data_IF_636797995004
#
_entry.id   IF_636797995004
#
_cell.length_a   1.000
_cell.length_b   1.000
_cell.length_c   1.000
_cell.angle_alpha   90.00
_cell.angle_beta   90.00
_cell.angle_gamma   90.00
#
_symmetry.space_group_name_H-M   'P 1'
#
loop_
_entity.id
_entity.type
_entity.pdbx_description
1 polymer ?
#
# COMPACT_ATOMS: atom_id res chain seq x y z
N UNK A 1 -42.02 -11.18 -51.67
CA UNK A 1 -41.05 -12.59 -51.21
C UNK A 1 -39.63 -11.23 -51.01
N UNK A 2 -39.87 -11.02 -49.42
CA UNK A 2 -39.20 -10.11 -48.12
C UNK A 2 -38.53 -9.12 -48.82
N UNK A 3 -38.65 -7.43 -48.59
CA UNK A 3 -37.62 -6.70 -48.26
C UNK A 3 -36.99 -6.78 -46.58
N UNK A 4 -36.67 -7.89 -46.55
CA UNK A 4 -35.67 -8.76 -45.24
C UNK A 4 -34.45 -8.35 -45.30
N UNK A 5 -33.85 -7.61 -46.20
CA UNK A 5 -32.37 -7.53 -46.02
C UNK A 5 -31.94 -6.29 -45.83
N UNK A 6 -32.98 -5.53 -45.01
CA UNK A 6 -32.40 -4.45 -44.12
C UNK A 6 -31.23 -4.41 -43.44
N UNK A 7 -30.25 -4.40 -44.17
CA UNK A 7 -28.56 -3.82 -43.32
C UNK A 7 -28.87 -4.41 -41.77
N UNK A 8 -27.49 -5.25 -41.89
CA UNK A 8 -27.43 -5.98 -40.72
C UNK A 8 -26.25 -4.53 -40.57
N UNK A 9 -26.50 -3.85 -39.44
CA UNK A 9 -25.11 -3.08 -39.15
C UNK A 9 -24.53 -4.13 -38.74
N UNK A 10 -23.00 -4.13 -39.01
CA UNK A 10 -22.04 -4.88 -38.16
C UNK A 10 -22.24 -4.21 -36.56
N UNK A 11 -22.64 -5.15 -36.05
CA UNK A 11 -22.60 -4.85 -34.53
C UNK A 11 -21.17 -5.13 -33.99
N UNK A 12 -21.01 -3.59 -33.48
CA UNK A 12 -19.46 -3.36 -33.32
C UNK A 12 -18.74 -4.10 -32.23
N UNK A 13 -18.62 -4.68 -32.11
CA UNK A 13 -17.74 -5.92 -31.29
C UNK A 13 -16.84 -4.99 -30.37
N UNK A 14 -17.05 -4.69 -28.67
CA UNK A 14 -15.43 -3.84 -28.49
C UNK A 14 -14.95 -5.08 -27.61
N UNK A 15 -13.73 -4.70 -27.54
CA UNK A 15 -12.80 -5.95 -26.79
C UNK A 15 -12.85 -5.73 -25.12
N UNK A 16 -12.71 -6.45 -24.80
CA UNK A 16 -12.52 -6.78 -23.33
C UNK A 16 -11.29 -5.95 -22.87
N UNK A 17 -11.35 -5.20 -21.99
CA UNK A 17 -10.41 -4.60 -21.17
C UNK A 17 -9.38 -5.59 -20.98
N UNK A 18 -9.26 -6.62 -21.15
CA UNK A 18 -8.47 -8.02 -20.11
C UNK A 18 -7.48 -8.14 -21.50
N UNK A 19 -8.09 -7.68 -22.76
CA UNK A 19 -7.55 -7.98 -23.98
C UNK A 19 -6.54 -6.31 -24.57
N UNK A 20 -7.26 -5.60 -24.05
CA UNK A 20 -6.76 -4.21 -24.40
C UNK A 20 -5.47 -3.76 -23.64
N UNK A 21 -4.69 -3.25 -24.83
CA UNK A 21 -3.07 -2.01 -23.87
C UNK A 21 -4.13 -1.20 -23.75
N UNK A 22 -3.16 -0.41 -22.24
CA UNK A 22 -2.81 1.12 -22.26
C UNK A 22 -3.24 2.08 -23.43
N UNK A 23 -3.73 2.68 -23.23
CA UNK A 23 -3.87 4.06 -23.96
C UNK A 23 -2.79 5.12 -23.62
N UNK A 24 -2.38 5.18 -22.65
CA UNK A 24 -1.24 5.35 -21.90
C UNK A 24 -0.05 5.12 -21.47
N UNK A 25 1.30 4.79 -21.83
CA UNK A 25 2.29 4.16 -20.78
C UNK A 25 2.95 5.26 -20.24
N UNK A 26 3.16 5.46 -18.82
CA UNK A 26 4.08 5.78 -17.87
C UNK A 26 5.42 5.78 -19.03
N UNK A 27 6.88 6.45 -18.50
CA UNK A 27 7.78 6.10 -18.69
C UNK A 27 8.62 5.25 -17.44
N UNK A 28 9.58 4.24 -17.70
CA UNK A 28 10.04 3.72 -16.56
C UNK A 28 10.27 5.14 -15.78
N UNK A 29 10.04 5.49 -14.86
CA UNK A 29 11.18 6.03 -13.86
C UNK A 29 11.49 5.35 -12.89
N UNK A 30 12.35 4.98 -12.35
CA UNK A 30 12.86 4.66 -11.01
C UNK A 30 13.31 5.72 -9.91
N UNK A 31 11.36 5.22 -9.62
CA UNK A 31 11.38 6.28 -8.16
C UNK A 31 11.86 5.70 -6.70
N UNK A 32 12.43 6.19 -6.03
CA UNK A 32 13.02 6.31 -4.63
C UNK A 32 11.61 5.91 -3.45
N UNK A 33 11.29 5.02 -2.94
CA UNK A 33 10.51 4.61 -1.92
C UNK A 33 9.31 4.37 -2.97
N UNK A 34 8.50 4.45 -1.36
CA UNK A 34 6.91 4.31 -1.94
C UNK A 34 6.20 5.64 -1.93
N UNK A 35 4.85 6.02 -2.39
CA UNK A 35 4.66 7.40 -2.24
C UNK A 35 3.09 7.24 -2.42
N UNK A 36 2.27 8.79 -2.02
CA UNK A 36 0.74 8.79 -2.05
C UNK A 36 0.25 7.74 -3.03
N UNK A 37 0.44 7.28 -4.00
CA UNK A 37 0.05 6.64 -5.24
C UNK A 37 0.03 5.14 -4.36
N UNK A 38 1.54 4.67 -4.50
CA UNK A 38 1.38 2.99 -4.34
C UNK A 38 0.72 3.03 -3.04
N UNK A 39 0.60 3.81 -2.43
CA UNK A 39 -0.44 3.77 -1.22
C UNK A 39 -2.11 3.89 -1.53
N UNK A 40 -2.43 4.15 -2.46
CA UNK A 40 -3.84 4.41 -2.92
C UNK A 40 -4.02 2.91 -3.45
N UNK A 41 -3.50 2.41 -4.84
CA UNK A 41 -3.36 1.38 -5.18
C UNK A 41 -3.22 0.16 -4.15
N UNK A 42 -2.21 0.15 -3.11
CA UNK A 42 -2.48 -0.87 -1.73
C UNK A 42 -3.81 -0.59 -1.33
N UNK A 43 -4.36 0.21 -0.97
CA UNK A 43 -6.12 0.21 -0.64
C UNK A 43 -7.19 -0.69 -1.67
N UNK A 44 -6.78 -0.17 -2.53
CA UNK A 44 -7.47 -0.74 -3.50
C UNK A 44 -7.10 -2.66 -3.64
N UNK A 45 -6.04 -2.98 -3.26
CA UNK A 45 -5.56 -4.33 -3.49
C UNK A 45 -6.17 -5.09 -1.54
N UNK A 46 -6.14 -4.21 -0.78
CA UNK A 46 -6.93 -4.04 0.71
C UNK A 46 -8.79 -4.11 -0.05
N UNK A 47 -9.18 -3.49 -0.97
CA UNK A 47 -10.33 -3.64 -1.26
C UNK A 47 -10.25 -5.50 -1.97
N UNK A 48 -9.57 -5.27 -3.14
CA UNK A 48 -9.43 -6.95 -3.16
C UNK A 48 -9.91 -7.41 -2.57
N UNK A 49 -8.86 -7.92 -1.75
CA UNK A 49 -8.85 -8.90 -0.24
C UNK A 49 -10.48 -9.20 0.19
N UNK A 50 -10.84 -7.80 0.94
CA UNK A 50 -12.02 -8.32 1.66
C UNK A 50 -13.53 -7.78 0.42
N UNK A 51 -13.41 -7.86 -0.79
CA UNK A 51 -14.45 -7.90 -1.78
C UNK A 51 -14.03 -9.19 -3.37
N UNK A 52 -15.36 -10.14 -3.04
CA UNK A 52 -14.90 -11.24 -4.20
C UNK A 52 -15.03 -10.85 -5.03
N UNK A 53 -16.08 -9.84 -5.44
CA UNK A 53 -16.45 -8.84 -6.62
C UNK A 53 -15.05 -8.38 -7.57
N UNK A 54 -14.13 -7.63 -6.66
CA UNK A 54 -13.01 -7.25 -7.33
C UNK A 54 -12.45 -7.95 -7.85
N UNK A 55 -12.16 -8.76 -9.18
CA UNK A 55 -11.23 -10.22 -9.33
C UNK A 55 -10.27 -9.44 -10.22
N UNK A 56 -10.22 -8.38 -10.45
CA UNK A 56 -8.14 -8.30 -10.83
C UNK A 56 -8.01 -6.35 -10.59
N UNK A 57 -6.83 -6.10 -10.91
CA UNK A 57 -6.11 -4.83 -10.68
C UNK A 57 -5.40 -4.97 -11.93
N UNK A 58 -5.52 -3.66 -12.84
CA UNK A 58 -4.18 -3.47 -13.84
C UNK A 58 -3.88 -2.00 -13.37
N UNK A 59 -2.39 -2.32 -13.34
CA UNK A 59 -1.74 -1.00 -13.03
C UNK A 59 -1.15 -0.36 -14.31
N UNK A 60 -1.71 0.17 -15.24
CA UNK A 60 -1.40 1.02 -15.93
C UNK A 60 -0.40 1.65 -16.11
N UNK A 61 -0.57 3.06 -15.10
CA UNK A 61 0.89 3.97 -15.15
C UNK A 61 0.74 4.12 -13.63
N UNK A 62 1.57 4.93 -13.25
CA UNK A 62 1.80 5.62 -12.06
C UNK A 62 0.90 5.96 -11.35
N UNK A 63 0.05 6.53 -12.28
CA UNK A 63 -1.15 7.51 -11.17
C UNK A 63 -2.68 7.02 -11.91
N UNK A 64 -2.75 6.10 -12.50
CA UNK A 64 -3.69 5.48 -13.34
C UNK A 64 -4.28 3.88 -13.03
N UNK A 65 -5.12 3.58 -12.63
CA UNK A 65 -5.47 2.18 -12.11
C UNK A 65 -6.78 1.39 -12.99
N UNK A 66 -7.41 0.26 -13.32
CA UNK A 66 -8.12 -0.27 -13.88
C UNK A 66 -8.39 -0.96 -12.90
N UNK A 67 -10.26 -0.72 -12.17
CA UNK A 67 -10.08 -2.24 -11.09
C UNK A 67 -11.60 -3.11 -12.29
N UNK A 68 -10.99 -4.29 -12.03
CA UNK A 68 -12.50 -4.94 -12.53
C UNK A 68 -13.05 -5.75 -11.83
N UNK A 69 -14.02 -5.54 -12.35
CA UNK A 69 -15.54 -6.00 -11.02
C UNK A 69 -16.11 -7.02 -11.85
N UNK A 70 -16.65 -8.17 -11.06
CA UNK A 70 -17.67 -9.35 -11.82
C UNK A 70 -18.56 -9.30 -10.92
N UNK A 71 -19.86 -9.29 -11.14
CA UNK A 71 -21.22 -9.11 -10.92
C UNK A 71 -22.39 -10.42 -10.83
N UNK A 72 -21.80 -11.05 -11.79
CA UNK A 72 -22.07 -11.91 -12.86
C UNK A 72 -22.83 -11.70 -13.88
N UNK A 73 -24.12 -11.82 -14.30
CA UNK A 73 -24.49 -11.87 -15.37
C UNK A 73 -25.33 -10.94 -16.41
N UNK A 74 -25.65 -9.78 -16.46
CA UNK A 74 -23.69 -8.98 -17.27
C UNK A 74 -23.66 -8.09 -15.93
N UNK A 75 -23.09 -8.00 -15.21
CA UNK A 75 -22.65 -6.92 -14.74
C UNK A 75 -20.93 -6.99 -14.57
N UNK A 76 -20.20 -7.51 -15.17
CA UNK A 76 -18.38 -6.60 -15.49
C UNK A 76 -18.01 -5.62 -15.99
N UNK A 77 -17.52 -5.00 -15.40
CA UNK A 77 -16.77 -3.42 -14.88
C UNK A 77 -15.48 -3.04 -15.28
N UNK A 78 -15.34 -2.16 -15.77
CA UNK A 78 -14.02 -1.61 -15.71
C UNK A 78 -14.04 -0.46 -15.08
N UNK A 79 -13.84 -0.10 -13.97
CA UNK A 79 -13.48 1.20 -13.23
C UNK A 79 -12.26 2.08 -13.18
N UNK A 80 -12.10 2.96 -14.26
CA UNK A 80 -10.71 3.74 -14.07
C UNK A 80 -10.92 4.54 -13.29
N UNK A 81 -9.53 4.24 -12.46
CA UNK A 81 -9.27 5.37 -11.45
C UNK A 81 -8.21 6.02 -11.65
N UNK A 82 -8.18 7.51 -11.53
CA UNK A 82 -7.35 8.34 -11.90
C UNK A 82 -6.78 9.32 -10.33
N UNK A 83 -5.44 8.65 -9.95
CA UNK A 83 -4.83 9.63 -8.74
C UNK A 83 -4.42 11.07 -9.03
N UNK A 84 -4.56 12.03 -8.42
CA UNK A 84 -3.86 13.28 -8.27
C UNK A 84 -3.56 13.42 -7.02
N UNK A 85 -2.28 12.60 -6.63
CA UNK A 85 -1.45 12.80 -5.77
C UNK A 85 -0.72 13.97 -5.51
N UNK A 86 0.09 14.50 -6.72
CA UNK A 86 0.90 15.75 -6.46
C UNK A 86 0.63 17.21 -6.86
N UNK A 87 -1.09 17.13 -6.40
CA UNK A 87 -1.55 19.04 -6.55
C UNK A 87 -2.05 18.51 -4.89
N UNK A 88 -1.20 18.86 -3.80
CA UNK A 88 -1.64 18.83 -2.61
C UNK A 88 -2.22 19.74 -2.20
N UNK A 89 -2.22 21.00 -2.52
CA UNK A 89 -3.00 22.25 -2.18
C UNK A 89 -4.41 22.62 -3.19
N UNK A 90 -4.83 21.79 -4.13
CA UNK A 90 -5.58 22.31 -4.89
C UNK A 90 -7.12 21.86 -4.40
N UNK A 91 -7.46 23.20 -4.50
CA UNK A 91 -9.54 22.10 -4.59
C UNK A 91 -9.61 22.33 -5.82
N UNK A 92 -10.47 21.39 -6.18
CA UNK A 92 -10.99 21.02 -7.90
C UNK A 92 -11.90 21.37 -7.87
N UNK A 93 -12.25 21.71 -9.26
CA UNK A 93 -13.45 22.80 -9.38
C UNK A 93 -14.03 22.02 -11.02
N UNK A 94 -14.91 22.15 -11.36
CA UNK A 94 -15.64 22.04 -12.77
C UNK A 94 -14.52 22.73 -14.31
N UNK A 95 -14.12 23.72 -13.68
CA UNK A 95 -12.80 24.34 -14.52
C UNK A 95 -11.53 23.78 -14.75
N UNK A 96 -11.23 22.99 -13.76
CA UNK A 96 -10.26 22.30 -13.94
C UNK A 96 -10.41 20.70 -14.13
N UNK A 97 -11.91 20.27 -14.33
CA UNK A 97 -11.81 19.20 -15.54
C UNK A 97 -11.69 19.15 -16.87
N UNK A 98 -12.14 20.11 -17.07
CA UNK A 98 -12.60 20.52 -18.59
C UNK A 98 -11.46 21.24 -18.91
N UNK A 99 -10.27 21.88 -17.89
CA UNK A 99 -8.45 22.62 -18.97
C UNK A 99 -8.84 21.38 -19.66
N UNK A 100 -8.02 21.73 -21.30
CA UNK A 100 -7.22 21.15 -22.29
C UNK A 100 -6.09 21.54 -21.77
N UNK A 101 -5.47 20.14 -21.60
CA UNK A 101 -3.79 20.79 -21.79
C UNK A 101 -3.14 21.25 -23.08
N UNK A 102 -2.39 22.13 -23.53
CA UNK A 102 -1.95 23.08 -24.54
C UNK A 102 -3.53 23.33 -25.43
N UNK A 103 -4.15 23.54 -25.05
CA UNK A 103 -5.51 23.29 -25.91
C UNK A 103 -6.10 22.23 -27.02
N UNK A 104 -5.04 20.81 -26.60
CA UNK A 104 -5.61 19.73 -27.26
C UNK A 104 -7.06 19.05 -27.14
N UNK A 105 -7.65 18.67 -27.98
CA UNK A 105 -8.61 18.65 -27.97
C UNK A 105 -8.77 16.80 -27.46
N UNK A 106 -9.45 16.43 -26.34
CA UNK A 106 -9.59 15.38 -25.49
C UNK A 106 -7.96 15.15 -24.30
N UNK A 107 -7.79 16.17 -24.35
CA UNK A 107 -6.40 16.55 -23.59
C UNK A 107 -7.01 16.77 -21.68
N UNK A 108 -8.46 17.40 -21.56
CA UNK A 108 -8.83 17.90 -20.53
C UNK A 108 -9.43 16.21 -19.44
N UNK A 109 -9.26 16.47 -17.96
CA UNK A 109 -9.30 14.59 -17.53
C UNK A 109 -11.21 14.11 -17.79
N UNK A 110 -12.06 15.58 -17.87
CA UNK A 110 -13.18 14.79 -18.22
C UNK A 110 -13.05 14.21 -19.55
N UNK A 111 -12.80 14.57 -20.71
CA UNK A 111 -12.79 13.91 -21.84
C UNK A 111 -11.68 12.87 -21.89
N UNK A 112 -10.71 12.86 -21.35
CA UNK A 112 -9.75 11.83 -21.24
C UNK A 112 -10.32 10.48 -20.11
N UNK A 113 -10.99 10.90 -19.32
CA UNK A 113 -12.25 9.61 -18.33
C UNK A 113 -12.73 9.23 -19.07
N UNK A 114 -13.79 10.10 -20.05
CA UNK A 114 -14.97 9.61 -20.93
C UNK A 114 -14.56 8.96 -22.12
N UNK A 115 -13.64 9.07 -22.61
CA UNK A 115 -12.78 8.09 -23.45
C UNK A 115 -12.47 6.67 -23.08
N UNK A 116 -12.02 6.42 -22.38
CA UNK A 116 -12.09 5.01 -21.55
C UNK A 116 -13.26 4.24 -21.65
N UNK A 117 -14.58 5.16 -21.99
CA UNK A 117 -15.32 4.13 -22.32
C UNK A 117 -15.38 3.45 -23.62
N UNK A 118 -14.75 2.45 -23.93
CA UNK A 118 -14.66 1.71 -25.35
C UNK A 118 -14.01 0.68 -25.50
N UNK A 119 -14.26 -0.05 -23.93
CA UNK A 119 -14.89 -1.61 -24.29
C UNK A 119 -16.08 -2.47 -23.91
N UNK A 120 -15.96 -3.59 -24.01
CA UNK A 120 -16.96 -4.24 -23.84
C UNK A 120 -17.33 -4.54 -22.25
N UNK A 121 -16.78 -4.25 -21.14
CA UNK A 121 -17.20 -3.78 -19.99
C UNK A 121 -17.85 -2.54 -19.44
N UNK A 122 -18.63 -2.79 -18.66
CA UNK A 122 -19.58 -1.35 -18.33
C UNK A 122 -18.53 -0.37 -17.76
N UNK A 123 -17.99 0.63 -18.46
CA UNK A 123 -16.83 1.97 -17.83
C UNK A 123 -17.45 2.79 -16.60
N UNK A 124 -16.45 2.42 -15.84
CA UNK A 124 -16.91 3.33 -13.89
C UNK A 124 -15.72 4.50 -14.45
N UNK A 125 -15.82 5.47 -13.40
CA UNK A 125 -14.73 6.54 -13.51
C UNK A 125 -14.59 6.81 -11.62
N UNK A 126 -13.45 6.52 -11.49
CA UNK A 126 -12.83 7.48 -10.06
C UNK A 126 -11.67 8.47 -10.13
N UNK A 127 -12.09 9.64 -9.34
CA UNK A 127 -10.95 10.30 -9.39
C UNK A 127 -10.46 10.49 -8.12
N UNK A 128 -9.50 10.23 -7.06
CA UNK A 128 -8.84 10.30 -6.44
C UNK A 128 -7.99 11.72 -6.08
N UNK A 129 -7.93 12.00 -4.58
CA UNK A 129 -7.75 13.55 -4.29
C UNK A 129 -7.34 13.53 -3.28
N UNK A 130 -6.37 14.14 -2.61
CA UNK A 130 -6.12 14.57 -1.54
C UNK A 130 -6.87 15.84 -0.43
N UNK A 131 -7.71 16.81 -1.17
CA UNK A 131 -8.47 17.61 -0.65
C UNK A 131 -9.69 17.90 -1.21
N UNK A 132 -10.51 18.13 -0.65
CA UNK A 132 -12.15 17.61 -1.17
C UNK A 132 -12.36 18.80 -1.90
N UNK A 133 -13.83 18.91 -2.55
CA UNK A 133 -13.76 19.42 -3.99
C UNK A 133 -14.30 20.54 -3.74
N UNK A 134 -14.66 21.43 -4.27
CA UNK A 134 -15.71 22.60 -4.22
C UNK A 134 -17.37 22.36 -4.14
N UNK A 135 -18.09 22.88 -3.54
CA UNK A 135 -19.50 22.19 -3.91
C UNK A 135 -20.53 21.94 -5.15
N UNK A 136 -19.93 22.31 -5.97
CA UNK A 136 -20.62 22.57 -7.40
C UNK A 136 -20.09 20.87 -7.81
N UNK A 137 -19.32 20.00 -7.50
CA UNK A 137 -18.26 18.40 -7.34
C UNK A 137 -18.75 17.58 -6.66
N UNK A 138 -19.46 18.75 -5.11
CA UNK A 138 -19.79 17.13 -3.79
C UNK A 138 -20.92 16.40 -4.32
N UNK A 139 -21.62 16.31 -4.95
CA UNK A 139 -22.53 15.04 -5.66
C UNK A 139 -22.07 14.16 -6.04
N UNK A 140 -20.59 13.97 -6.74
CA UNK A 140 -20.13 13.17 -6.78
C UNK A 140 -19.27 12.31 -5.58
N UNK A 141 -19.05 13.07 -4.67
CA UNK A 141 -18.65 12.19 -3.23
C UNK A 141 -19.45 11.30 -2.82
N UNK A 142 -20.75 11.16 -3.37
CA UNK A 142 -21.22 10.09 -2.65
C UNK A 142 -21.46 8.99 -3.66
N UNK A 143 -21.81 7.91 -2.91
CA UNK A 143 -22.09 6.48 -3.75
C UNK A 143 -22.68 6.83 -4.59
N UNK A 144 -22.39 6.09 -6.12
CA UNK A 144 -23.07 5.62 -7.34
C UNK A 144 -24.72 5.43 -6.40
N UNK A 145 -25.88 6.14 -7.35
CA UNK A 145 -27.05 5.30 -7.09
C UNK A 145 -27.36 6.04 -5.38
N UNK A 146 -26.72 7.17 -5.30
CA UNK A 146 -27.99 7.74 -4.21
C UNK A 146 -28.37 9.00 -4.24
N UNK A 147 -29.41 9.07 -3.39
CA UNK A 147 -30.35 10.10 -3.67
C UNK A 147 -29.56 11.13 -4.29
N UNK A 148 -28.91 12.20 -3.27
CA UNK A 148 -27.85 13.23 -3.54
C UNK A 148 -27.39 13.51 -5.22
N UNK A 149 -27.47 12.27 -5.64
CA UNK A 149 -26.77 12.44 -7.36
C UNK A 149 -27.90 11.92 -8.02
N UNK A 150 -29.62 12.01 -8.15
CA UNK A 150 -30.34 11.93 -9.20
C UNK A 150 -30.56 12.84 -10.00
N UNK A 151 -30.64 12.66 -11.27
CA UNK A 151 -30.84 13.15 -12.28
C UNK A 151 -31.27 14.39 -12.09
N UNK A 152 -32.29 14.42 -11.61
CA UNK A 152 -33.62 15.41 -11.02
C UNK A 152 -33.34 16.43 -10.00
N UNK A 153 -31.98 16.19 -9.12
CA UNK A 153 -31.28 17.30 -8.14
C UNK A 153 -30.75 18.35 -8.76
N UNK A 154 -30.94 19.09 -8.02
CA UNK A 154 -30.72 20.59 -8.60
C UNK A 154 -29.01 20.91 -8.63
N UNK A 155 -28.46 20.20 -7.96
CA UNK A 155 -27.00 20.16 -7.47
C UNK A 155 -26.36 19.23 -8.60
N UNK A 156 -27.11 18.00 -9.08
CA UNK A 156 -26.51 17.45 -10.46
C UNK A 156 -26.61 18.12 -11.83
N UNK A 157 -28.20 18.84 -12.28
CA UNK A 157 -28.66 19.53 -12.96
C UNK A 157 -27.53 20.64 -13.37
N UNK A 158 -27.22 21.49 -11.99
CA UNK A 158 -26.49 22.29 -12.48
C UNK A 158 -25.18 21.83 -12.78
N UNK A 159 -24.51 21.09 -12.64
CA UNK A 159 -23.40 20.37 -12.64
C UNK A 159 -23.37 19.84 -14.21
N UNK A 160 -23.89 18.63 -14.36
CA UNK A 160 -24.64 18.66 -15.93
C UNK A 160 -24.26 19.95 -16.82
N UNK A 161 -25.26 20.74 -16.95
CA UNK A 161 -25.19 22.10 -17.46
C UNK A 161 -23.74 22.73 -17.92
N UNK A 162 -23.09 22.74 -16.29
CA UNK A 162 -21.63 23.48 -16.41
C UNK A 162 -20.78 23.04 -16.85
N UNK A 163 -20.71 21.50 -17.53
CA UNK A 163 -19.70 20.74 -18.41
C UNK A 163 -20.44 20.72 -19.28
N UNK A 164 -21.85 20.35 -20.05
CA UNK A 164 -22.25 20.60 -21.74
C UNK A 164 -22.00 22.22 -22.14
N UNK A 165 -21.61 23.17 -21.09
CA UNK A 165 -21.74 24.50 -21.49
C UNK A 165 -19.88 24.61 -21.73
N UNK A 166 -19.40 24.10 -20.87
CA UNK A 166 -17.55 24.00 -21.10
C UNK A 166 -17.43 23.35 -22.06
N UNK A 167 -17.88 22.09 -22.39
CA UNK A 167 -17.22 20.83 -22.95
C UNK A 167 -18.13 20.37 -24.06
N UNK A 168 -19.34 21.71 -25.06
CA UNK A 168 -19.99 20.87 -25.91
C UNK A 168 -19.90 19.57 -26.95
N UNK A 169 -20.88 18.73 -26.63
CA UNK A 169 -21.01 17.95 -27.40
C UNK A 169 -19.66 16.35 -27.39
N UNK A 170 -19.24 16.72 -25.97
CA UNK A 170 -18.35 15.76 -25.83
C UNK A 170 -18.97 14.00 -25.68
N UNK A 171 -18.54 13.03 -26.57
CA UNK A 171 -18.98 12.28 -26.42
C UNK A 171 -17.87 10.54 -26.08
N UNK A 172 -17.96 9.95 -26.08
CA UNK A 172 -17.57 8.81 -25.62
C UNK A 172 -16.89 7.77 -26.92
N UNK A 173 -16.35 6.50 -27.11
CA UNK A 173 -16.13 5.82 -28.53
C UNK A 173 -17.43 5.23 -28.53
N UNK A 174 -18.21 4.91 -27.19
CA UNK A 174 -19.25 3.78 -27.72
C UNK A 174 -20.81 5.30 -27.79
N UNK A 175 -20.24 6.60 -27.58
CA UNK A 175 -21.16 7.45 -27.74
C UNK A 175 -22.03 8.43 -26.22
N UNK A 176 -21.67 7.71 -25.21
CA UNK A 176 -21.96 8.21 -24.15
C UNK A 176 -21.86 9.62 -23.99
N UNK A 177 -22.32 10.34 -23.78
CA UNK A 177 -22.01 11.89 -22.83
C UNK A 177 -21.84 12.10 -21.54
N UNK A 178 -21.75 13.16 -20.95
CA UNK A 178 -21.86 14.06 -20.19
C UNK A 178 -22.99 13.27 -18.84
N UNK A 179 -23.87 12.84 -18.82
CA UNK A 179 -24.74 12.20 -18.31
C UNK A 179 -24.50 10.89 -17.90
N UNK A 180 -23.69 9.95 -18.67
CA UNK A 180 -23.20 8.59 -18.74
C UNK A 180 -21.61 8.79 -17.77
N UNK A 181 -21.20 9.88 -17.71
CA UNK A 181 -20.22 9.90 -16.80
C UNK A 181 -20.45 10.50 -15.40
N UNK A 182 -21.34 11.43 -15.70
CA UNK A 182 -22.10 12.08 -14.09
C UNK A 182 -22.77 10.81 -12.98
N UNK A 183 -23.30 9.66 -14.22
CA UNK A 183 -23.96 8.62 -13.63
C UNK A 183 -23.26 7.44 -12.93
N UNK A 184 -21.80 7.59 -13.62
CA UNK A 184 -20.34 6.62 -13.53
C UNK A 184 -19.56 6.84 -12.46
N UNK A 185 -19.19 8.25 -12.85
CA UNK A 185 -18.09 8.95 -12.28
C UNK A 185 -18.17 8.85 -10.41
N UNK A 186 -17.22 8.48 -9.82
CA UNK A 186 -17.54 8.75 -8.20
C UNK A 186 -15.35 9.45 -7.87
N UNK A 187 -16.15 10.53 -7.17
CA UNK A 187 -14.87 11.57 -6.60
C UNK A 187 -14.41 11.09 -5.17
N UNK A 188 -13.01 10.55 -4.80
CA UNK A 188 -12.72 9.75 -3.76
C UNK A 188 -12.07 10.37 -3.04
N UNK A 189 -12.58 11.23 -2.04
CA UNK A 189 -11.00 12.07 -1.27
C UNK A 189 -10.69 11.45 -0.62
N UNK A 190 -9.06 10.83 -0.34
CA UNK A 190 -8.49 10.48 0.32
C UNK A 190 -7.26 11.19 0.88
N UNK A 191 -6.96 11.63 2.01
CA UNK A 191 -6.49 12.87 2.45
C UNK A 191 -4.64 12.35 1.97
N UNK A 192 -3.54 13.03 3.45
CA UNK A 192 -2.02 12.89 3.35
C UNK A 192 -1.69 11.27 2.71
N UNK A 193 -0.61 11.23 2.04
CA UNK A 193 -0.12 9.46 2.27
C UNK A 193 0.32 9.53 4.10
N UNK A 194 0.34 9.45 4.95
CA UNK A 194 0.30 9.14 6.30
C UNK A 194 -0.77 8.73 6.72
N UNK A 195 -1.80 9.34 6.74
CA UNK A 195 -3.42 9.48 6.47
C UNK A 195 -4.19 8.10 6.28
N UNK A 196 -3.34 7.75 4.61
CA UNK A 196 -4.07 6.74 3.68
C UNK A 196 -3.19 5.41 4.28
N UNK A 197 -1.80 5.68 5.03
CA UNK A 197 -1.39 5.09 5.55
C UNK A 197 -1.67 3.99 6.73
N UNK A 198 -2.07 4.92 7.75
CA UNK A 198 -2.94 4.73 9.15
C UNK A 198 -4.40 3.79 8.71
N UNK A 199 -5.07 4.86 7.49
CA UNK A 199 -5.87 4.03 7.16
C UNK A 199 -5.93 2.41 6.31
N UNK A 200 -5.30 2.82 5.65
CA UNK A 200 -4.74 1.18 5.28
C UNK A 200 -4.48 0.03 6.40
N UNK A 201 -3.86 0.39 7.20
CA UNK A 201 -3.65 -0.29 8.19
C UNK A 201 -4.76 -0.96 9.25
N UNK A 202 -5.63 0.37 9.32
CA UNK A 202 -6.37 -0.30 10.57
C UNK A 202 -7.44 -0.83 9.71
N UNK A 203 -7.85 -1.00 8.14
CA UNK A 203 -8.38 -1.30 7.25
C UNK A 203 -8.12 -3.08 7.22
N UNK A 204 -6.57 -3.25 6.91
CA UNK A 204 -6.28 -4.64 7.47
C UNK A 204 -6.67 -5.55 8.40
N UNK A 205 -6.22 -4.83 9.63
CA UNK A 205 -6.53 -4.95 10.97
C UNK A 205 -8.09 -5.27 11.18
N UNK A 206 -8.69 -5.09 10.53
CA UNK A 206 -10.18 -5.06 10.77
C UNK A 206 -10.54 -6.54 9.53
N UNK A 207 -10.28 -6.40 8.77
CA UNK A 207 -10.13 -7.34 7.97
C UNK A 207 -9.68 -8.77 8.52
N UNK A 208 -8.73 -8.59 8.97
CA UNK A 208 -8.04 -9.69 9.52
C UNK A 208 -8.84 -10.45 11.19
N UNK A 209 -9.21 -9.47 11.66
CA UNK A 209 -9.75 -10.13 12.30
C UNK A 209 -11.39 -10.43 12.16
N UNK A 210 -11.69 -9.71 11.60
CA UNK A 210 -13.61 -10.56 10.82
C UNK A 210 -13.01 -12.01 9.87
N UNK A 211 -11.90 -12.51 9.92
CA UNK A 211 -11.62 -13.41 9.23
C UNK A 211 -10.95 -14.56 10.25
N UNK A 212 -11.25 -14.00 11.67
CA UNK A 212 -10.82 -14.99 12.11
C UNK A 212 -9.47 -15.32 13.03
N UNK A 213 -8.15 -13.91 12.32
CA UNK A 213 -6.77 -14.38 12.00
C UNK A 213 -6.38 -12.48 12.90
N UNK A 214 -6.58 -12.66 13.76
CA UNK A 214 -6.10 -11.56 14.75
C UNK A 214 -4.71 -11.46 14.39
N UNK A 215 -4.23 -10.52 13.65
CA UNK A 215 -2.55 -9.70 14.13
C UNK A 215 -2.35 -9.02 14.72
N UNK A 216 -0.93 -8.94 14.90
CA UNK A 216 -0.35 -7.71 16.34
C UNK A 216 0.07 -6.42 14.89
N UNK A 217 0.03 -5.50 15.90
CA UNK A 217 -0.01 -4.06 14.86
C UNK A 217 1.28 -4.39 13.77
N UNK A 218 2.48 -4.55 14.46
CA UNK A 218 4.25 -4.79 13.78
C UNK A 218 3.66 -5.35 12.58
N UNK A 219 2.98 -6.80 12.35
CA UNK A 219 2.36 -7.79 11.78
C UNK A 219 2.23 -7.23 10.66
N UNK A 220 1.25 -6.35 10.58
CA UNK A 220 0.57 -5.68 9.92
C UNK A 220 1.30 -4.76 8.97
N UNK A 221 2.24 -4.35 9.55
CA UNK A 221 3.11 -3.21 8.90
C UNK A 221 4.13 -4.31 7.83
N UNK A 222 4.54 -5.24 8.14
CA UNK A 222 5.43 -6.07 7.28
C UNK A 222 4.38 -6.93 6.35
N UNK A 223 2.94 -7.24 6.73
CA UNK A 223 2.11 -7.19 5.05
C UNK A 223 1.82 -6.34 4.38
N UNK A 224 1.56 -4.96 4.79
CA UNK A 224 1.22 -3.97 3.86
C UNK A 224 2.71 -3.39 3.12
N UNK A 225 3.71 -4.22 3.81
CA UNK A 225 4.90 -3.31 2.84
C UNK A 225 5.44 -4.26 1.78
N UNK A 226 4.78 -5.94 2.06
CA UNK A 226 4.89 -6.61 0.91
C UNK A 226 3.67 -6.07 0.06
N UNK A 227 2.50 -5.97 0.66
CA UNK A 227 1.28 -5.47 -0.55
C UNK A 227 2.03 -3.75 -1.36
N UNK A 228 2.75 -3.20 -0.95
CA UNK A 228 3.30 -1.67 -1.13
C UNK A 228 4.57 -2.52 -2.25
N UNK A 229 5.40 -3.42 -2.00
CA UNK A 229 6.74 -3.89 -3.08
C UNK A 229 5.84 -4.60 -4.17
N UNK A 230 4.74 -5.09 -4.28
CA UNK A 230 3.91 -5.48 -5.03
C UNK A 230 3.14 -4.63 -5.93
N UNK A 231 2.77 -3.72 -5.59
CA UNK A 231 2.01 -2.67 -6.10
C UNK A 231 2.69 -1.83 -6.55
N UNK A 232 4.23 -1.45 -6.40
CA UNK A 232 5.17 -1.07 -6.54
C UNK A 232 5.62 -1.54 -8.24
N UNK A 233 6.28 -2.75 -8.01
CA UNK A 233 6.54 -3.75 -9.18
C UNK A 233 5.62 -3.68 -10.00
N UNK A 234 4.67 -4.03 -9.75
CA UNK A 234 3.54 -4.19 -10.82
C UNK A 234 3.39 -2.64 -11.98
N UNK A 235 3.42 -1.70 -10.87
CA UNK A 235 3.50 0.40 -11.84
C UNK A 235 4.41 0.54 -12.26
N UNK A 236 6.08 0.00 -11.90
CA UNK A 236 7.25 -0.16 -12.85
C UNK A 236 7.47 -0.77 -13.72
N UNK A 237 6.78 -1.71 -13.99
CA UNK A 237 6.85 -2.67 -15.37
C UNK A 237 6.00 -1.75 -16.13
N UNK A 238 6.76 -2.70 -17.80
CA UNK A 238 6.57 -2.18 -18.81
C UNK A 238 5.04 -3.16 -19.29
N UNK A 239 4.35 -2.54 -20.35
CA UNK A 239 3.11 -3.41 -20.51
C UNK A 239 3.70 -4.19 -21.68
N UNK A 240 4.52 -4.20 -22.15
CA UNK A 240 5.51 -4.99 -23.32
C UNK A 240 6.98 -5.37 -23.41
N UNK A 241 7.47 -6.32 -22.86
CA UNK A 241 6.70 -7.74 -22.94
C UNK A 241 6.33 -7.68 -21.47
N UNK A 242 6.37 -6.76 -20.45
CA UNK A 242 5.56 -7.50 -18.83
C UNK A 242 4.30 -7.38 -18.82
N UNK A 243 3.33 -7.97 -19.64
CA UNK A 243 2.11 -7.47 -19.70
C UNK A 243 1.57 -8.16 -17.96
N UNK A 244 1.55 -9.30 -17.72
CA UNK A 244 1.13 -10.17 -16.91
C UNK A 244 1.67 -9.52 -15.22
N UNK A 245 2.88 -8.88 -15.44
CA UNK A 245 3.33 -8.06 -14.10
C UNK A 245 2.63 -6.72 -13.72
N UNK A 246 1.82 -6.35 -14.52
CA UNK A 246 0.72 -5.01 -14.27
C UNK A 246 -0.91 -5.65 -14.23
N UNK A 247 -0.78 -6.84 -14.03
CA UNK A 247 -2.67 -7.34 -13.68
C UNK A 247 -2.36 -8.14 -12.52
N UNK A 248 -2.68 -8.06 -11.78
CA UNK A 248 -3.13 -8.40 -10.34
C UNK A 248 -4.53 -9.04 -10.25
N UNK A 249 -4.24 -10.56 -10.79
CA UNK A 249 -5.57 -11.01 -10.85
C UNK A 249 -6.17 -11.11 -8.97
N UNK A 250 -6.93 -11.71 -8.33
CA UNK A 250 -7.46 -12.40 -7.11
C UNK A 250 -7.34 -13.11 -6.91
N UNK A 251 -6.81 -14.21 -8.14
CA UNK A 251 -6.36 -16.16 -7.33
C UNK A 251 -4.75 -15.68 -7.50
N UNK A 252 -4.36 -14.92 -8.00
CA UNK A 252 -2.70 -14.58 -8.00
C UNK A 252 -2.53 -13.80 -6.41
N UNK A 253 -3.53 -13.02 -6.13
CA UNK A 253 -2.94 -12.02 -4.75
C UNK A 253 -3.46 -13.13 -3.93
N UNK A 254 -4.47 -13.70 -3.68
CA UNK A 254 -4.63 -14.68 -2.62
C UNK A 254 -3.59 -15.85 -2.13
N UNK A 255 -3.53 -16.60 -3.34
CA UNK A 255 -2.02 -17.34 -3.35
C UNK A 255 -0.74 -16.90 -2.67
N UNK A 256 -0.61 -15.65 -3.11
CA UNK A 256 0.56 -14.96 -2.54
C UNK A 256 0.03 -14.25 -1.22
N UNK A 257 -1.18 -14.00 -0.80
CA UNK A 257 -1.10 -13.69 0.75
C UNK A 257 -1.70 -14.62 1.77
N UNK A 258 -1.74 -15.63 1.26
CA UNK A 258 -1.79 -16.86 2.17
C UNK A 258 -0.53 -17.47 2.11
N UNK A 259 0.45 -17.51 1.04
CA UNK A 259 2.12 -17.21 1.25
C UNK A 259 2.61 -16.76 2.32
N UNK A 260 2.11 -15.51 2.20
CA UNK A 260 2.45 -14.36 3.27
C UNK A 260 2.01 -14.74 4.84
N UNK A 261 0.90 -14.92 4.78
CA UNK A 261 0.50 -15.29 6.41
C UNK A 261 0.84 -16.38 6.84
N UNK A 262 1.34 -17.85 6.08
CA UNK A 262 2.03 -18.89 6.55
C UNK A 262 3.31 -18.68 6.41
N UNK A 263 4.13 -17.32 6.30
CA UNK A 263 5.42 -17.06 6.43
C UNK A 263 5.42 -16.27 7.87
N UNK A 264 4.42 -15.33 8.21
CA UNK A 264 4.06 -14.84 9.68
C UNK A 264 3.84 -16.37 10.83
N UNK A 265 2.78 -17.28 10.15
CA UNK A 265 2.76 -18.24 10.78
C UNK A 265 3.53 -18.88 11.20
N UNK A 266 4.37 -19.29 10.32
CA UNK A 266 5.63 -19.89 10.48
C UNK A 266 7.25 -18.93 11.23
N UNK A 267 7.23 -17.88 10.98
CA UNK A 267 7.85 -16.67 11.23
C UNK A 267 8.30 -16.78 12.53
N UNK A 268 6.14 -17.09 13.29
CA UNK A 268 6.08 -17.19 14.60
C UNK A 268 5.98 -18.58 15.19
N UNK A 269 6.15 -19.14 14.51
CA UNK A 269 6.43 -21.01 14.60
C UNK A 269 7.95 -20.87 14.77
N UNK A 270 9.01 -20.18 14.15
CA UNK A 270 10.49 -20.26 14.82
C UNK A 270 9.96 -19.22 16.34
N UNK A 271 9.76 -19.59 17.50
CA UNK A 271 9.88 -19.32 19.00
C UNK A 271 9.98 -18.16 18.71
N UNK A 272 9.45 -16.46 18.96
CA UNK A 272 10.17 -15.44 19.17
C UNK A 272 11.67 -15.02 19.14
N UNK A 273 12.15 -14.74 18.51
CA UNK A 273 13.87 -15.48 18.54
C UNK A 273 14.63 -16.18 18.20
N UNK A 274 13.95 -16.99 17.03
CA UNK A 274 14.43 -17.73 15.31
C UNK A 274 15.68 -17.34 14.75
N UNK A 275 15.54 -16.16 14.33
CA UNK A 275 16.59 -15.52 13.97
C UNK A 275 17.84 -14.91 14.77
N UNK A 276 17.57 -14.62 15.96
CA UNK A 276 18.44 -14.60 16.77
C UNK A 276 18.97 -15.78 17.52
N UNK A 277 18.75 -16.94 17.67
CA UNK A 277 18.86 -18.16 17.85
C UNK A 277 19.92 -18.74 16.67
N UNK A 278 19.56 -18.58 15.30
CA UNK A 278 20.54 -18.47 14.79
C UNK A 278 21.77 -17.91 14.05
N UNK A 279 21.85 -16.52 14.31
CA UNK A 279 23.28 -15.95 14.77
C UNK A 279 23.88 -15.76 15.54
N UNK A 280 23.26 -16.59 16.41
CA UNK A 280 24.19 -16.35 17.93
C UNK A 280 24.82 -18.34 18.00
N UNK A 281 24.22 -19.15 17.38
CA UNK A 281 24.49 -20.24 16.56
C UNK A 281 25.44 -20.20 15.19
N UNK A 282 25.23 -19.76 15.03
CA UNK A 282 26.33 -19.25 13.57
C UNK A 282 27.87 -18.70 14.36
N UNK A 283 27.63 -18.46 15.60
CA UNK A 283 28.39 -17.74 16.08
C UNK A 283 29.51 -18.10 17.21
N UNK A 284 28.81 -19.63 17.26
CA UNK A 284 29.53 -20.49 18.22
C UNK A 284 28.80 -20.33 19.50
N UNK A 285 28.34 -19.65 20.00
CA UNK A 285 26.96 -19.20 21.20
C UNK A 285 26.44 -20.53 21.69
N UNK A 286 26.86 -21.26 23.07
CA UNK A 286 26.27 -22.69 23.59
C UNK A 286 24.49 -22.16 23.79
N UNK A 287 24.08 -23.38 23.52
CA UNK A 287 22.70 -23.55 23.81
C UNK A 287 21.56 -22.58 25.30
N UNK A 288 22.66 -22.79 25.84
CA UNK A 288 22.10 -22.19 27.13
C UNK A 288 21.94 -20.95 27.58
N UNK A 289 23.32 -20.13 26.46
CA UNK A 289 23.52 -18.73 26.53
C UNK A 289 22.24 -18.63 25.28
N UNK A 290 22.06 -19.01 24.24
CA UNK A 290 20.68 -18.64 23.68
C UNK A 290 19.73 -18.61 24.10
N UNK A 291 19.29 -19.58 24.94
CA UNK A 291 17.67 -19.31 25.54
C UNK A 291 17.47 -18.47 26.17
N UNK A 292 18.89 -18.01 27.33
CA UNK A 292 18.51 -16.69 28.13
C UNK A 292 18.83 -15.79 27.59
N UNK A 293 19.35 -15.65 26.47
CA UNK A 293 19.28 -14.14 25.12
C UNK A 293 17.57 -14.09 24.74
N UNK A 294 17.08 -15.14 24.36
CA UNK A 294 15.59 -15.29 23.83
C UNK A 294 14.58 -14.72 24.63
N UNK A 295 14.80 -15.10 26.62
CA UNK A 295 14.12 -14.98 27.14
C UNK A 295 14.25 -13.42 27.89
N UNK A 296 15.21 -13.26 27.55
CA UNK A 296 15.74 -11.71 27.87
C UNK A 296 15.12 -10.67 26.55
N UNK A 297 14.56 -11.22 25.55
CA UNK A 297 14.58 -10.58 23.99
C UNK A 297 12.68 -10.48 24.74
N UNK A 298 12.16 -11.66 25.00
CA UNK A 298 10.74 -12.06 25.41
C UNK A 298 10.15 -11.08 25.68
N UNK A 299 11.12 -10.76 27.15
CA UNK A 299 10.86 -9.77 28.52
C UNK A 299 11.19 -8.22 28.18
N UNK A 300 11.91 -7.83 27.13
CA UNK A 300 11.85 -6.71 26.69
C UNK A 300 10.93 -6.35 26.10
N UNK A 301 10.22 -7.35 24.77
CA UNK A 301 9.09 -7.04 24.17
C UNK A 301 7.65 -6.63 24.48
N UNK A 302 7.76 -7.90 25.81
CA UNK A 302 6.58 -7.62 26.74
C UNK A 302 6.93 -6.16 27.85
N UNK A 303 7.59 -5.83 27.74
CA UNK A 303 8.14 -4.67 28.70
C UNK A 303 7.10 -3.53 27.85
N UNK A 304 7.58 -3.25 26.41
CA UNK A 304 7.89 -2.55 25.25
C UNK A 304 6.71 -2.03 25.05
N UNK A 305 5.75 -3.55 24.97
CA UNK A 305 4.48 -3.65 24.64
C UNK A 305 3.64 -3.41 25.66
N UNK A 306 3.70 -3.22 26.87
CA UNK A 306 2.68 -3.05 28.13
C UNK A 306 3.33 -1.42 29.04
N UNK A 307 3.99 -1.12 28.33
CA UNK A 307 4.28 0.73 29.36
C UNK A 307 3.64 1.03 30.30
N UNK A 308 4.20 -0.51 31.30
CA UNK A 308 3.46 -0.65 32.87
C UNK A 308 4.70 0.19 33.48
N UNK A 309 5.80 0.57 33.50
CA UNK A 309 6.69 0.77 34.64
C UNK A 309 8.06 1.45 34.23
N UNK A 310 8.16 2.16 32.74
CA UNK A 310 8.56 3.28 32.39
C UNK A 310 8.29 4.22 31.68
N UNK A 311 8.61 5.08 32.12
CA UNK A 311 8.20 6.41 31.21
C UNK A 311 8.63 6.64 29.94
N UNK A 312 7.40 6.90 28.88
CA UNK A 312 7.44 6.34 26.85
C UNK A 312 9.41 6.91 26.93
N UNK A 313 9.26 8.82 27.36
CA UNK A 313 10.63 9.24 26.84
C UNK A 313 11.71 8.61 27.36
N UNK A 314 11.91 7.93 29.06
CA UNK A 314 12.88 7.30 29.01
C UNK A 314 13.35 6.06 28.82
N UNK A 315 12.58 5.23 28.27
CA UNK A 315 12.23 4.14 27.38
C UNK A 315 12.86 4.36 25.75
N UNK A 316 12.27 5.20 25.13
CA UNK A 316 13.19 5.40 23.94
C UNK A 316 14.90 6.07 23.86
N UNK A 317 15.03 7.26 24.70
CA UNK A 317 16.41 7.55 25.42
C UNK A 317 17.42 5.80 25.36
N UNK A 318 17.20 5.22 26.27
CA UNK A 318 17.49 4.27 26.49
C UNK A 318 17.83 3.16 25.45
N UNK A 319 16.83 2.82 24.58
CA UNK A 319 16.64 2.21 23.27
C UNK A 319 17.64 3.01 22.04
N UNK A 320 17.51 4.14 22.28
CA UNK A 320 18.10 4.91 21.19
C UNK A 320 20.13 4.99 22.00
N UNK A 321 20.36 5.03 23.02
CA UNK A 321 21.67 4.42 23.25
C UNK A 321 22.35 2.74 23.16
N UNK A 322 21.25 1.97 23.46
CA UNK A 322 21.53 0.46 22.61
C UNK A 322 21.96 0.71 20.98
N UNK A 323 21.20 1.26 20.19
CA UNK A 323 21.25 1.38 19.01
C UNK A 323 22.46 1.36 18.48
N UNK A 324 22.61 3.20 18.64
CA UNK A 324 24.06 3.84 18.91
C UNK A 324 25.34 2.97 19.09
N UNK A 325 25.09 2.47 20.56
CA UNK A 325 26.22 1.36 20.73
C UNK A 325 26.75 0.13 19.86
N UNK A 326 25.50 -0.09 19.91
CA UNK A 326 25.65 -1.57 19.15
C UNK A 326 25.73 -1.10 17.29
N UNK A 327 25.63 0.38 16.69
CA UNK A 327 26.15 0.15 15.30
C UNK A 327 27.59 0.46 15.32
N UNK A 328 27.79 1.25 16.88
CA UNK A 328 29.34 1.66 16.72
C UNK A 328 30.42 0.62 16.89
N UNK A 329 29.83 -0.89 17.42
CA UNK A 329 30.50 -2.06 17.57
C UNK A 329 30.67 -2.78 16.45
N UNK A 330 29.32 -2.96 15.59
CA UNK A 330 29.02 -3.16 13.92
C UNK A 330 29.80 -2.88 13.07
N UNK A 331 30.16 -1.00 13.58
CA UNK A 331 30.96 -0.46 12.15
C UNK A 331 32.47 -1.15 12.70
N UNK A 332 33.24 -1.02 13.98
CA UNK A 332 34.40 -0.74 14.54
C UNK A 332 34.66 -2.47 13.81
N UNK A 333 34.08 -3.28 14.34
CA UNK A 333 34.12 -4.83 13.82
C UNK A 333 34.34 -5.24 11.81
N UNK A 334 33.27 -4.37 11.50
CA UNK A 334 33.46 -4.54 9.96
C UNK A 334 34.39 -3.72 9.19
N UNK A 335 35.10 -2.87 10.40
CA UNK A 335 36.21 -2.22 9.93
C UNK A 335 37.58 -2.92 10.26
N UNK A 336 37.26 -4.43 10.84
CA UNK A 336 38.38 -4.92 11.35
C UNK A 336 39.28 -4.48 12.16
N UNK A 337 38.73 -3.58 13.03
CA UNK A 337 39.08 -2.68 14.44
C UNK A 337 39.20 -3.81 15.46
N UNK A 338 38.27 -4.08 16.17
CA UNK A 338 37.61 -5.52 16.18
C UNK A 338 38.03 -6.60 16.03
N UNK A 339 39.13 -7.11 16.54
CA UNK A 339 39.33 -8.41 16.02
C UNK A 339 39.04 -9.86 16.63
N UNK A 340 37.78 -9.96 17.18
CA UNK A 340 37.31 -10.63 18.05
C UNK A 340 36.48 -11.93 17.37
N UNK A 341 36.27 -13.49 18.19
CA UNK A 341 35.70 -14.20 17.81
C UNK A 341 34.07 -14.00 17.71
N UNK A 342 33.40 -15.03 17.66
CA UNK A 342 31.88 -14.96 17.91
C UNK A 342 31.27 -14.57 19.43
N UNK A 343 31.89 -15.62 20.28
CA UNK A 343 31.42 -15.79 21.52
C UNK A 343 32.68 -14.34 22.24
N UNK A 344 33.73 -13.76 22.09
CA UNK A 344 33.87 -12.75 22.77
C UNK A 344 33.45 -11.24 22.15
N UNK A 345 32.95 -11.23 20.70
CA UNK A 345 32.57 -10.21 20.41
C UNK A 345 31.33 -10.29 20.84
N UNK A 346 29.98 -11.13 21.08
CA UNK A 346 28.90 -11.27 21.99
C UNK A 346 29.43 -10.55 23.57
N UNK A 347 30.14 -11.50 24.05
CA UNK A 347 30.51 -10.85 25.75
C UNK A 347 30.68 -9.61 25.15
N UNK A 348 31.73 -8.81 24.33
CA UNK A 348 31.73 -7.06 24.57
C UNK A 348 30.32 -6.21 24.40
N UNK A 349 29.30 -6.94 23.77
CA UNK A 349 27.88 -6.25 23.22
C UNK A 349 27.61 -6.44 24.74
N UNK A 350 27.59 -7.52 25.25
CA UNK A 350 27.01 -7.66 27.07
C UNK A 350 27.75 -6.25 27.85
N UNK A 351 29.13 -6.57 28.10
CA UNK A 351 29.21 -5.86 28.96
C UNK A 351 29.25 -4.09 27.96
N UNK A 352 29.27 -3.43 27.27
CA UNK A 352 28.54 -2.62 26.88
C UNK A 352 27.10 -1.75 27.26
N UNK A 353 25.97 -3.31 27.11
CA UNK A 353 24.94 -3.11 27.74
C UNK A 353 24.73 -2.72 29.56
N UNK A 354 25.70 -3.69 30.27
CA UNK A 354 26.34 -3.04 31.69
C UNK A 354 27.02 -2.07 31.68
N UNK A 355 27.94 -2.06 30.60
CA UNK A 355 28.57 0.11 31.00
C UNK A 355 27.30 0.87 30.86
N UNK A 356 26.39 0.81 29.67
CA UNK A 356 25.07 1.91 30.05
C UNK A 356 24.20 1.71 31.52
N UNK A 357 24.49 0.72 32.07
CA UNK A 357 23.50 0.49 33.06
C UNK A 357 24.20 1.03 34.13
N UNK A 358 25.48 0.54 34.49
CA UNK A 358 26.40 1.39 35.48
C UNK A 358 26.27 3.29 35.76
N UNK A 359 26.21 3.55 34.26
CA UNK A 359 26.13 5.17 34.21
C UNK A 359 25.03 5.91 34.31
N UNK A 360 23.95 4.77 35.02
CA UNK A 360 22.78 5.33 35.38
C UNK A 360 22.84 5.87 36.69
N UNK A 361 22.24 7.43 37.48
CA UNK A 361 22.08 7.51 38.53
C UNK A 361 21.55 5.99 39.40
N UNK A 362 21.74 6.09 41.09
CA UNK A 362 21.33 5.18 41.46
C UNK A 362 19.76 4.70 41.84
N UNK A 363 19.36 6.21 42.04
CA UNK A 363 18.02 6.03 42.24
C UNK A 363 16.85 5.10 40.59
N UNK A 364 17.47 5.39 39.67
CA UNK A 364 16.89 4.95 38.78
C UNK A 364 16.57 3.18 38.50
N UNK A 365 17.44 2.67 39.70
CA UNK A 365 17.44 0.95 39.29
C UNK A 365 18.38 0.33 38.15
N UNK A 366 17.72 -1.33 38.73
CA UNK A 366 18.44 -1.81 37.37
C UNK A 366 18.22 -1.97 36.10
N UNK A 367 18.29 -1.17 34.89
CA UNK A 367 17.88 -1.93 33.81
C UNK A 367 18.94 -3.14 33.21
N UNK A 368 19.83 -3.28 33.73
CA UNK A 368 20.36 -4.35 32.75
C UNK A 368 19.37 -5.47 31.92
N UNK A 369 18.30 -5.98 32.16
CA UNK A 369 17.62 -6.96 31.45
C UNK A 369 16.79 -6.26 30.04
N UNK A 370 16.63 -5.11 30.76
CA UNK A 370 15.61 -4.28 29.69
C UNK A 370 16.95 -3.76 28.37
N UNK A 371 18.05 -3.45 28.27
CA UNK A 371 18.79 -2.74 27.90
C UNK A 371 19.44 -4.37 26.84
N UNK A 372 19.68 -5.13 27.43
CA UNK A 372 20.26 -6.75 27.11
C UNK A 372 19.24 -7.25 26.13
N UNK A 373 17.76 -7.20 26.71
CA UNK A 373 16.41 -7.57 25.53
C UNK A 373 16.17 -7.03 24.57
N UNK A 374 16.73 -5.22 24.29
CA UNK A 374 16.81 -4.25 23.49
C UNK A 374 17.72 -4.99 22.73
N UNK A 375 19.36 -5.54 23.13
CA UNK A 375 20.07 -5.10 21.80
C UNK A 375 19.88 -7.02 21.18
N UNK A 376 19.24 -8.18 22.07
CA UNK A 376 18.94 -9.30 21.56
C UNK A 376 17.49 -8.88 20.53
N UNK A 377 16.63 -8.34 20.80
CA UNK A 377 15.85 -7.89 19.18
C UNK A 377 16.40 -6.82 18.58
N UNK A 378 17.20 -6.19 19.03
CA UNK A 378 18.02 -5.32 17.42
C UNK A 378 18.40 -6.73 16.60
N UNK A 379 19.47 -7.67 17.48
CA UNK A 379 19.85 -8.79 16.95
C UNK A 379 18.98 -9.89 15.39
N UNK A 380 17.96 -9.84 16.61
CA UNK A 380 16.86 -10.34 15.81
C UNK A 380 16.10 -9.86 14.14
N UNK A 381 16.05 -8.33 14.59
CA UNK A 381 15.76 -7.60 13.20
C UNK A 381 16.74 -7.29 12.00
N UNK A 382 17.75 -8.06 12.36
CA UNK A 382 18.86 -8.38 11.53
C UNK A 382 19.72 -7.03 10.98
N UNK A 383 19.90 -5.93 12.28
CA UNK A 383 20.98 -5.16 12.31
C UNK A 383 21.85 -5.13 13.26
N UNK A 384 22.46 -6.77 14.14
CA UNK A 384 23.40 -6.92 14.09
C UNK A 384 23.66 -8.20 14.10
N UNK A 385 25.17 -8.97 13.98
CA UNK A 385 25.49 -9.73 13.69
C UNK A 385 26.94 -10.93 14.32
N UNK A 386 26.71 -11.55 15.60
CA UNK A 386 27.76 -11.88 16.73
C UNK A 386 29.24 -13.17 15.41
N UNK A 387 28.78 -13.35 14.52
CA UNK A 387 29.64 -13.93 13.69
C UNK A 387 30.17 -12.98 12.53
N UNK A 388 31.35 -13.64 12.00
CA UNK A 388 32.14 -12.99 10.91
C UNK A 388 31.54 -13.47 9.50
N UNK A 389 30.71 -14.27 9.83
CA UNK A 389 30.50 -14.99 7.78
C UNK A 389 29.83 -14.74 7.39
N UNK A 390 29.25 -12.99 7.48
CA UNK A 390 28.69 -12.42 6.24
C UNK A 390 28.03 -10.67 6.32
N UNK A 391 29.49 -10.65 6.52
CA UNK A 391 30.18 -9.12 5.75
C UNK A 391 30.47 -8.85 4.71
#
# INVERSE_FOLDING_TARGET
MSESELFKADEEVWPSIDAAAPTEEGGPIARAGFNYQDEIAVGFVLEMLANPQLVKIHFETHDDLVLVWDFGTPPRIAEFVQVKGSEADKLWSVADLCVRKKQAVGASIFEKSLDRDQHDETARFRIVTLRPVVSALKSLTYERGHEARAPSCEEMVALKSDLDTRMPGVLSKRGHGTGYWLDNCLWDERHDEPTVKKNNKVRLFEIMMAAGHPLLWEQLDLLLDELRKLVKSAGDAKWKPNKEKKILTREAFLMMWDGCLAKLKNGASHPSGGKLAEKMNDAALTGTVVAMAIDLRLDYARFARTARYMQPEEAEQLQGRVKSEVQTLSAKRAAGTIDLDGPAFHALCVDRMDAINNSLPPDQGDRSAFLKGCMYDIADRCLLRFDRTGL
#
